data_IF_774821945225
#
_entry.id   IF_774821945225
#
_cell.length_a   1.000
_cell.length_b   1.000
_cell.length_c   1.000
_cell.angle_alpha   90.00
_cell.angle_beta   90.00
_cell.angle_gamma   90.00
#
_symmetry.space_group_name_H-M   'P 1'
#
loop_
_entity.id
_entity.type
_entity.pdbx_description
1 polymer ?
#
# COMPACT_ATOMS: atom_id res chain seq x y z
N UNK A 1 -15.77 -4.61 -7.32
CA UNK A 1 -16.35 -5.07 -5.87
C UNK A 1 -16.25 -6.67 -5.74
N UNK A 2 -15.31 -7.07 -4.69
CA UNK A 2 -15.25 -8.54 -4.45
C UNK A 2 -16.44 -8.93 -4.34
N UNK A 3 -16.85 -10.30 -4.74
CA UNK A 3 -18.44 -10.85 -4.29
C UNK A 3 -17.63 -12.19 -2.77
N UNK A 4 -19.07 -12.33 -2.13
CA UNK A 4 -18.66 -12.90 -1.00
C UNK A 4 -18.80 -14.49 -1.51
N UNK A 5 -19.01 -14.93 -2.54
CA UNK A 5 -18.44 -16.25 -3.01
C UNK A 5 -17.10 -16.16 -3.50
N UNK A 6 -16.15 -15.15 -4.11
CA UNK A 6 -14.70 -15.02 -3.92
C UNK A 6 -14.02 -14.65 -2.72
N UNK A 7 -14.52 -14.19 -1.82
CA UNK A 7 -14.32 -14.10 0.12
C UNK A 7 -14.08 -15.55 0.29
N UNK A 8 -15.17 -16.20 0.46
CA UNK A 8 -15.66 -17.20 0.70
C UNK A 8 -14.10 -18.25 0.27
N UNK A 9 -13.94 -18.13 -0.99
CA UNK A 9 -12.99 -19.55 -1.87
C UNK A 9 -11.64 -18.98 -1.84
N UNK A 10 -11.06 -17.78 -0.98
CA UNK A 10 -9.44 -17.26 -0.96
C UNK A 10 -9.51 -18.11 0.51
N UNK A 11 -10.76 -17.69 1.35
CA UNK A 11 -10.85 -18.52 2.73
C UNK A 11 -10.37 -19.64 2.72
N UNK A 12 -11.31 -20.41 1.87
CA UNK A 12 -11.48 -22.21 2.03
C UNK A 12 -10.02 -22.69 1.34
N UNK A 13 -9.15 -22.02 0.31
CA UNK A 13 -7.94 -21.88 0.20
C UNK A 13 -6.96 -21.56 1.27
N UNK A 14 -6.92 -21.09 2.28
CA UNK A 14 -6.23 -20.30 3.39
C UNK A 14 -5.67 -19.02 3.07
N UNK A 15 -6.09 -18.62 2.45
CA UNK A 15 -5.82 -16.95 1.80
C UNK A 15 -6.00 -15.59 2.81
N UNK A 16 -5.66 -15.47 3.00
CA UNK A 16 -5.78 -13.73 3.57
C UNK A 16 -6.16 -12.66 2.13
N UNK A 17 -7.56 -12.11 1.98
CA UNK A 17 -7.49 -10.94 1.28
C UNK A 17 -7.66 -9.65 1.84
N UNK A 18 -5.89 -9.23 2.13
CA UNK A 18 -5.69 -7.66 2.35
C UNK A 18 -5.83 -6.34 1.24
N UNK A 19 -6.62 -5.45 2.38
CA UNK A 19 -6.96 -4.32 1.35
C UNK A 19 -6.14 -3.02 1.82
N UNK A 20 -6.10 -1.98 1.29
CA UNK A 20 -5.69 -1.00 1.81
C UNK A 20 -6.59 0.37 2.92
N UNK A 21 -5.73 1.40 3.14
CA UNK A 21 -6.47 2.30 3.78
C UNK A 21 -5.92 3.41 3.31
N UNK A 22 -4.78 3.73 2.89
CA UNK A 22 -4.16 4.86 2.65
C UNK A 22 -3.97 4.27 0.69
N UNK A 23 -4.10 5.51 -0.11
CA UNK A 23 -4.48 5.42 -1.62
C UNK A 23 -4.08 6.78 -2.04
N UNK A 24 -2.89 7.00 -2.88
CA UNK A 24 -2.27 8.28 -3.12
C UNK A 24 -3.00 8.48 -4.27
N UNK A 25 -3.54 7.31 -5.68
CA UNK A 25 -3.88 7.32 -6.61
C UNK A 25 -2.41 7.77 -7.59
N UNK A 26 -1.33 6.80 -6.92
CA UNK A 26 -0.20 6.78 -7.92
C UNK A 26 0.29 6.56 -9.54
N UNK A 27 -0.91 5.57 -9.57
CA UNK A 27 -0.94 5.00 -10.96
C UNK A 27 -1.54 6.49 -12.02
N UNK A 28 -1.84 7.42 -11.43
CA UNK A 28 -2.57 8.83 -12.26
C UNK A 28 -1.14 9.29 -12.96
N UNK A 29 0.39 9.09 -12.81
CA UNK A 29 1.60 9.78 -13.00
C UNK A 29 1.37 11.50 -12.30
N UNK A 30 1.42 10.95 -10.98
CA UNK A 30 1.00 12.45 -10.21
C UNK A 30 2.86 12.76 -9.70
N UNK A 31 3.51 13.62 -9.45
CA UNK A 31 4.23 13.55 -8.82
C UNK A 31 5.04 13.33 -7.70
N UNK A 32 6.36 12.70 -7.81
CA UNK A 32 6.78 12.11 -6.15
C UNK A 32 6.32 12.88 -4.98
N UNK A 33 6.44 14.32 -5.40
CA UNK A 33 5.82 15.44 -4.22
C UNK A 33 4.28 14.82 -3.62
N UNK A 34 3.41 14.75 -4.84
CA UNK A 34 2.21 14.84 -4.43
C UNK A 34 1.78 13.70 -4.07
N UNK A 35 2.54 12.37 -4.61
CA UNK A 35 2.51 10.80 -3.89
C UNK A 35 2.91 11.17 -1.88
N UNK A 36 3.75 11.35 -2.21
CA UNK A 36 4.20 12.13 -0.28
C UNK A 36 3.25 12.83 0.26
N UNK A 37 2.54 13.85 0.12
CA UNK A 37 1.67 14.37 0.59
C UNK A 37 0.25 13.51 0.64
N UNK A 38 0.13 13.01 -0.30
CA UNK A 38 -1.26 12.45 -0.15
C UNK A 38 -1.41 11.41 1.16
N UNK A 39 -0.02 10.29 0.92
CA UNK A 39 0.39 9.31 2.07
C UNK A 39 0.19 10.15 3.22
N UNK A 40 1.14 11.17 3.09
CA UNK A 40 1.14 11.77 4.76
C UNK A 40 -0.03 12.19 5.40
N UNK A 41 -0.98 12.70 4.48
CA UNK A 41 -2.31 13.56 5.00
C UNK A 41 -2.70 12.30 5.84
N UNK A 42 -3.41 11.19 5.18
CA UNK A 42 -4.18 9.79 5.07
C UNK A 42 -3.71 8.84 6.38
N UNK A 43 -2.10 9.03 6.56
CA UNK A 43 -1.84 8.15 7.82
C UNK A 43 -2.29 7.87 8.85
N UNK A 44 -2.81 6.83 8.95
CA UNK A 44 -2.88 6.34 10.31
C UNK A 44 -1.95 4.71 11.15
N UNK A 45 -2.11 4.78 12.72
CA UNK A 45 -1.48 3.87 13.17
C UNK A 45 -2.40 2.68 12.63
N UNK A 46 -1.57 1.57 12.30
CA UNK A 46 -1.93 0.16 11.71
C UNK A 46 -2.97 0.31 10.05
N UNK A 47 -2.12 1.48 9.44
CA UNK A 47 -2.95 1.89 8.38
C UNK A 47 -2.00 0.81 7.05
N UNK A 48 -2.35 0.70 5.86
CA UNK A 48 -1.68 -0.30 4.64
C UNK A 48 -1.92 0.99 3.66
N UNK A 49 -0.49 1.09 3.33
CA UNK A 49 -0.48 2.03 2.11
C UNK A 49 -0.29 1.21 0.52
N UNK A 50 -1.40 1.46 -0.39
CA UNK A 50 -1.27 1.09 -1.81
C UNK A 50 -0.36 2.12 -2.16
N UNK A 51 1.18 1.38 -3.05
CA UNK A 51 1.73 2.03 -3.76
C UNK A 51 2.20 0.85 -5.13
N UNK A 52 2.30 1.34 -6.72
CA UNK A 52 2.76 0.68 -7.78
C UNK A 52 4.27 1.00 -7.46
N UNK A 53 4.66 0.11 -8.65
CA UNK A 53 6.07 -0.09 -9.10
C UNK A 53 5.63 0.20 -10.75
N UNK A 54 4.97 0.05 -11.17
CA UNK A 54 4.30 0.37 -12.68
C UNK A 54 3.06 0.26 -12.96
N UNK A 55 2.70 0.31 -14.15
CA UNK A 55 1.04 0.34 -14.53
C UNK A 55 0.98 -0.08 -15.80
N UNK A 56 -0.11 -0.96 -16.50
CA UNK A 56 -0.02 -1.47 -18.05
C UNK A 56 0.26 -0.30 -18.79
N UNK A 57 -0.70 0.89 -19.02
CA UNK A 57 -0.27 1.81 -19.69
C UNK A 57 0.95 2.18 -20.11
N UNK A 58 1.68 1.95 -21.29
CA UNK A 58 3.26 2.50 -21.20
C UNK A 58 3.50 3.47 -21.46
N UNK A 59 2.78 4.61 -21.90
CA UNK A 59 2.81 6.06 -21.76
C UNK A 59 3.19 6.62 -20.25
N UNK A 60 2.72 6.00 -19.58
CA UNK A 60 2.87 6.33 -17.88
C UNK A 60 3.84 5.93 -17.27
N UNK A 61 4.33 6.88 -16.09
CA UNK A 61 5.08 6.69 -15.43
C UNK A 61 5.05 6.56 -14.04
N UNK A 62 5.41 5.58 -12.98
CA UNK A 62 4.72 5.66 -11.29
C UNK A 62 6.19 6.05 -10.98
N UNK A 63 6.23 7.15 -10.32
CA UNK A 63 7.30 8.41 -9.20
C UNK A 63 7.12 7.74 -7.49
N UNK A 64 5.83 6.96 -7.56
CA UNK A 64 6.25 5.88 -6.33
C UNK A 64 7.56 6.00 -5.79
N UNK A 65 8.51 5.40 -6.65
CA UNK A 65 10.46 4.99 -6.12
C UNK A 65 10.69 6.18 -5.64
N UNK A 66 10.70 7.37 -6.63
CA UNK A 66 11.43 8.43 -6.01
C UNK A 66 10.68 8.92 -4.57
N UNK A 67 9.21 9.00 -4.73
CA UNK A 67 8.63 9.60 -3.01
C UNK A 67 9.27 8.78 -1.76
N UNK A 68 9.46 7.57 -1.80
CA UNK A 68 10.09 6.53 -0.91
C UNK A 68 11.41 7.22 -0.11
N UNK A 69 11.89 8.32 -1.29
CA UNK A 69 13.38 8.91 -0.15
C UNK A 69 13.10 9.80 0.72
N UNK A 70 11.24 10.61 0.77
CA UNK A 70 10.99 11.21 1.69
C UNK A 70 9.52 10.74 2.64
N UNK A 71 9.27 10.02 2.29
CA UNK A 71 8.08 9.28 2.45
C UNK A 71 8.56 8.25 3.85
N UNK A 72 9.66 7.53 3.07
CA UNK A 72 10.02 6.31 4.72
C UNK A 72 10.18 7.67 5.90
N UNK A 73 11.33 8.16 5.55
CA UNK A 73 12.14 9.09 7.14
C UNK A 73 11.04 9.99 7.37
N UNK A 74 9.83 10.83 6.85
CA UNK A 74 8.79 11.61 7.53
C UNK A 74 8.49 10.54 8.25
N UNK A 75 7.83 9.30 8.03
CA UNK A 75 7.01 8.36 8.85
C UNK A 75 8.08 7.37 9.84
N UNK A 76 8.57 7.53 9.74
CA UNK A 76 9.42 6.80 10.75
C UNK A 76 10.18 8.28 11.70
N UNK A 77 10.39 9.12 11.51
CA UNK A 77 10.44 10.89 12.28
C UNK A 77 8.61 10.73 13.40
N UNK A 78 7.91 10.94 12.50
CA UNK A 78 6.67 10.51 12.80
C UNK A 78 6.26 9.57 14.27
N UNK A 79 7.18 8.34 14.29
CA UNK A 79 7.26 7.49 15.32
C UNK A 79 6.88 6.15 14.28
N UNK A 80 5.88 6.26 13.20
CA UNK A 80 5.64 5.35 12.51
C UNK A 80 6.73 4.12 12.08
N UNK A 81 6.36 2.95 12.49
CA UNK A 81 7.16 1.55 12.30
C UNK A 81 6.64 0.95 11.06
N UNK A 82 7.67 0.54 9.96
CA UNK A 82 7.15 -0.03 8.66
C UNK A 82 7.31 -1.61 9.34
N UNK A 83 6.17 -2.46 9.05
CA UNK A 83 6.35 -4.05 9.43
C UNK A 83 5.89 -4.55 7.78
N UNK A 84 5.59 -5.73 7.42
CA UNK A 84 4.70 -6.78 6.44
C UNK A 84 3.57 -6.55 7.07
N UNK A 85 2.67 -6.82 6.22
CA UNK A 85 1.28 -7.13 6.36
C UNK A 85 0.96 -8.71 7.32
N UNK A 86 1.89 -9.53 7.15
CA UNK A 86 1.94 -10.63 8.12
C UNK A 86 1.87 -10.08 9.20
N UNK A 87 3.22 -9.39 9.83
CA UNK A 87 2.98 -8.85 11.12
C UNK A 87 2.15 -7.75 11.51
N UNK A 88 2.03 -7.57 10.54
CA UNK A 88 0.55 -6.27 11.14
C UNK A 88 -0.80 -6.83 11.84
N UNK A 89 -0.77 -8.17 10.78
CA UNK A 89 -1.89 -8.85 11.15
C UNK A 89 -1.90 -10.44 12.25
N UNK A 90 -0.55 -10.41 12.30
CA UNK A 90 -0.33 -11.71 13.62
C UNK A 90 -0.57 -12.77 12.39
N UNK A 91 -0.72 -12.88 11.03
CA UNK A 91 -0.46 -14.39 10.55
C UNK A 91 0.77 -14.61 10.15
N UNK A 92 0.95 -15.91 9.92
CA UNK A 92 1.92 -17.04 9.14
C UNK A 92 1.79 -16.28 7.61
N UNK A 93 3.49 -16.31 7.10
CA UNK A 93 3.65 -16.32 5.68
C UNK A 93 4.47 -17.33 5.61
N UNK A 94 4.00 -18.57 5.75
CA UNK A 94 4.23 -19.87 4.91
C UNK A 94 3.39 -20.02 4.37
N UNK A 95 4.26 -20.62 2.95
CA UNK A 95 3.82 -20.81 1.49
C UNK A 95 3.41 -22.44 1.33
#
# INVERSE_FOLDING_TARGET
MILDSQMERLEQMGNYAVGWTVDPNDWQEISAEEVTERVLADTTAGGVILLHDGVDEPSLTVNSPEALNELIPRLQQAGFQFVTVAELFEVSNEK
#
